data_IF_187517951035
#
_entry.id   IF_187517951035
#
_cell.length_a   1.000
_cell.length_b   1.000
_cell.length_c   1.000
_cell.angle_alpha   90.00
_cell.angle_beta   90.00
_cell.angle_gamma   90.00
#
_symmetry.space_group_name_H-M   'P 1'
#
loop_
_entity.id
_entity.type
_entity.pdbx_description
1 polymer ?
#
# COMPACT_ATOMS: atom_id res chain seq x y z
N UNK A 1 -7.51 -2.52 26.85
CA UNK A 1 -5.74 -2.29 27.36
C UNK A 1 -5.66 -1.40 25.46
N UNK A 2 -5.28 -0.42 25.77
CA UNK A 2 -5.39 0.68 24.27
C UNK A 2 -3.80 -0.14 24.12
N UNK A 3 -3.31 -0.82 23.01
CA UNK A 3 -2.24 -1.26 22.74
C UNK A 3 -1.77 0.12 22.36
N UNK A 4 -0.11 0.32 22.45
CA UNK A 4 0.60 1.20 22.53
C UNK A 4 0.71 1.26 20.73
N UNK A 5 0.72 3.02 20.09
CA UNK A 5 0.36 2.98 18.39
C UNK A 5 1.79 2.34 18.17
N UNK A 6 1.60 1.31 16.56
CA UNK A 6 2.81 1.27 16.43
C UNK A 6 3.41 2.39 15.49
N UNK A 7 4.80 2.19 16.16
CA UNK A 7 5.73 3.46 15.84
C UNK A 7 7.02 2.62 14.83
N UNK A 8 7.49 3.50 13.26
CA UNK A 8 8.39 3.20 12.67
C UNK A 8 9.61 4.44 12.68
N UNK A 9 10.34 3.83 12.48
CA UNK A 9 11.73 5.13 12.28
C UNK A 9 12.16 5.31 10.93
N UNK A 10 11.99 6.67 10.28
CA UNK A 10 12.54 6.76 8.95
C UNK A 10 13.29 5.86 8.05
N UNK A 11 14.07 5.68 9.04
CA UNK A 11 15.11 4.22 8.54
C UNK A 11 14.64 2.78 8.24
N UNK A 12 13.79 2.86 8.63
CA UNK A 12 13.68 1.33 8.98
C UNK A 12 14.68 0.81 10.48
N UNK A 13 15.16 1.46 11.13
CA UNK A 13 15.99 0.80 12.09
C UNK A 13 15.61 0.59 13.14
N UNK A 14 14.09 0.82 13.55
CA UNK A 14 12.74 0.39 13.98
C UNK A 14 11.59 0.43 13.14
N UNK A 15 11.08 -1.04 13.42
CA UNK A 15 9.99 -1.14 12.71
C UNK A 15 9.63 -2.11 13.94
N UNK A 16 8.30 -1.70 14.21
CA UNK A 16 7.28 -2.41 15.10
C UNK A 16 6.63 -3.86 15.17
N UNK A 17 6.77 -4.83 16.43
CA UNK A 17 6.51 -5.89 16.07
C UNK A 17 4.69 -6.30 15.46
N UNK A 18 4.75 -7.07 14.68
CA UNK A 18 3.17 -7.52 14.28
C UNK A 18 2.68 -7.63 15.30
N UNK A 19 1.11 -7.42 15.56
CA UNK A 19 0.24 -8.32 16.74
C UNK A 19 -0.42 -9.30 15.37
N UNK A 20 -1.18 -10.10 16.10
CA UNK A 20 -1.98 -10.91 15.21
C UNK A 20 -3.03 -10.66 14.89
N UNK A 21 -3.78 -9.75 15.39
CA UNK A 21 -4.85 -8.89 14.77
C UNK A 21 -4.89 -7.88 13.83
N UNK A 22 -3.57 -7.39 13.31
CA UNK A 22 -3.12 -6.86 12.31
C UNK A 22 -2.76 -7.62 11.03
N UNK A 23 -1.63 -9.18 11.34
CA UNK A 23 -2.05 -10.35 10.49
C UNK A 23 -2.85 -10.86 9.90
N UNK A 24 -3.97 -11.27 10.80
CA UNK A 24 -5.18 -11.24 10.40
C UNK A 24 -5.95 -10.36 9.12
N UNK A 25 -6.29 -9.23 9.47
CA UNK A 25 -6.51 -8.07 8.46
C UNK A 25 -5.54 -7.54 7.46
N UNK A 26 -3.97 -8.29 7.59
CA UNK A 26 -3.42 -7.87 6.47
C UNK A 26 -3.53 -9.29 5.01
N UNK A 27 -3.99 -10.39 6.08
CA UNK A 27 -4.38 -11.45 5.28
C UNK A 27 -5.77 -11.64 4.67
N UNK A 28 -6.35 -11.17 5.03
CA UNK A 28 -7.88 -10.84 4.46
C UNK A 28 -8.00 -9.67 3.55
N UNK A 29 -7.61 -8.61 3.75
CA UNK A 29 -7.22 -7.46 2.81
C UNK A 29 -6.32 -8.23 1.79
N UNK A 30 -5.53 -8.62 1.84
CA UNK A 30 -5.42 -9.14 0.41
C UNK A 30 -5.93 -9.85 -0.18
N UNK A 31 -6.30 -11.10 0.31
CA UNK A 31 -6.99 -12.10 -0.46
C UNK A 31 -8.48 -11.22 -1.27
N UNK A 32 -8.93 -10.35 -0.38
CA UNK A 32 -9.91 -9.66 -0.58
C UNK A 32 -9.45 -8.73 -2.26
N UNK A 33 -8.30 -7.97 -2.29
CA UNK A 33 -7.96 -7.43 -2.99
C UNK A 33 -7.45 -7.97 -4.41
N UNK A 34 -7.28 -9.44 -4.33
CA UNK A 34 -7.21 -10.45 -5.78
C UNK A 34 -8.08 -10.39 -6.00
N UNK A 35 -9.08 -11.05 -5.06
CA UNK A 35 -10.26 -11.92 -5.70
C UNK A 35 -11.14 -10.74 -6.14
N UNK A 36 -10.86 -9.39 -6.04
CA UNK A 36 -11.77 -7.97 -6.22
C UNK A 36 -11.12 -7.44 -8.09
N UNK A 37 -9.71 -7.83 -8.09
CA UNK A 37 -9.42 -7.69 -9.59
C UNK A 37 -9.57 -8.72 -10.58
N UNK A 38 -9.53 -10.17 -9.89
CA UNK A 38 -9.79 -11.01 -10.63
C UNK A 38 -10.84 -11.25 -11.24
N UNK A 39 -12.21 -10.62 -9.90
CA UNK A 39 -13.80 -10.42 -10.52
C UNK A 39 -14.08 -9.39 -11.19
N UNK A 40 -13.59 -8.07 -10.96
CA UNK A 40 -13.80 -6.87 -11.94
C UNK A 40 -13.34 -6.63 -12.88
N UNK A 41 -11.79 -6.92 -12.97
CA UNK A 41 -11.04 -6.69 -14.15
C UNK A 41 -11.08 -8.09 -15.02
N UNK A 42 -11.29 -9.50 -14.54
CA UNK A 42 -11.31 -10.19 -15.40
C UNK A 42 -12.75 -10.48 -16.28
N UNK A 43 -13.70 -9.51 -16.10
CA UNK A 43 -14.85 -9.94 -16.99
C UNK A 43 -15.07 -8.98 -18.03
N UNK A 44 -13.62 -9.93 -19.00
CA UNK A 44 -13.64 -9.97 -20.51
C UNK A 44 -13.43 -8.77 -21.19
N UNK A 45 -14.30 -8.46 -22.24
CA UNK A 45 -14.58 -7.14 -22.68
C UNK A 45 -15.19 -5.31 -21.77
N UNK A 46 -15.62 -6.66 -21.02
CA UNK A 46 -16.26 -5.03 -20.08
C UNK A 46 -16.11 -4.72 -18.27
N UNK A 47 -14.43 -5.73 -18.30
CA UNK A 47 -13.96 -5.58 -17.11
C UNK A 47 -13.20 -4.06 -16.98
N UNK A 48 -13.42 -3.47 -15.66
CA UNK A 48 -12.75 -2.41 -15.25
C UNK A 48 -11.41 -2.41 -15.30
N UNK A 49 -10.62 -1.10 -16.03
CA UNK A 49 -9.21 -1.32 -16.27
C UNK A 49 -8.81 -0.19 -15.33
N UNK A 50 -9.89 0.09 -14.47
CA UNK A 50 -8.70 1.60 -13.71
C UNK A 50 -9.36 1.29 -12.19
N UNK A 51 -8.41 1.16 -11.74
CA UNK A 51 -8.68 1.42 -10.29
C UNK A 51 -7.78 2.23 -9.34
N UNK A 52 -8.54 2.78 -8.13
CA UNK A 52 -7.86 3.47 -7.14
C UNK A 52 -8.17 3.04 -5.98
N UNK A 53 -6.93 2.34 -5.20
CA UNK A 53 -6.47 2.37 -3.77
C UNK A 53 -6.50 3.47 -2.97
N UNK A 54 -6.95 3.46 -1.78
CA UNK A 54 -6.30 4.62 -0.73
C UNK A 54 -6.35 3.50 0.37
N UNK A 55 -5.06 3.98 1.15
CA UNK A 55 -4.78 3.46 2.52
C UNK A 55 -4.45 4.29 3.81
N UNK A 56 -5.57 4.90 4.26
CA UNK A 56 -5.34 6.19 5.19
C UNK A 56 -5.08 5.85 6.05
N UNK A 57 -3.82 4.89 6.64
CA UNK A 57 -3.31 4.69 7.67
C UNK A 57 -2.61 4.00 7.17
N UNK A 58 -1.79 3.81 6.51
CA UNK A 58 -0.36 3.05 5.79
C UNK A 58 0.71 2.30 6.77
N UNK A 59 0.50 3.44 8.05
CA UNK A 59 2.18 3.03 8.48
C UNK A 59 3.53 2.95 7.70
N UNK A 60 4.86 2.43 8.27
CA UNK A 60 5.98 2.59 7.91
C UNK A 60 6.06 1.50 6.96
N UNK A 61 5.05 0.52 6.43
CA UNK A 61 4.81 -0.42 5.64
C UNK A 61 5.42 -1.84 6.02
N UNK A 62 6.67 -2.02 6.62
CA UNK A 62 7.04 -3.59 7.38
C UNK A 62 7.48 -3.65 8.92
N UNK A 63 6.75 -4.54 9.29
CA UNK A 63 6.64 -4.99 10.81
C UNK A 63 7.83 -6.30 11.35
N UNK A 64 8.20 -6.19 11.89
CA UNK A 64 8.88 -7.43 12.78
C UNK A 64 7.70 -8.19 13.39
N UNK A 65 7.83 -9.66 12.69
CA UNK A 65 7.28 -10.41 13.35
C UNK A 65 8.14 -11.38 14.16
N UNK A 66 8.08 -11.42 15.82
CA UNK A 66 8.07 -12.29 16.91
C UNK A 66 7.92 -13.88 16.72
N UNK A 67 6.84 -14.35 16.13
CA UNK A 67 7.04 -15.62 16.24
C UNK A 67 7.96 -16.41 15.18
N UNK A 68 7.71 -15.74 13.78
CA UNK A 68 8.72 -16.53 12.65
C UNK A 68 10.08 -15.74 12.79
N UNK A 69 10.72 -14.95 13.73
CA UNK A 69 11.80 -13.71 13.63
C UNK A 69 12.05 -13.32 12.29
N UNK A 70 11.01 -12.85 11.86
CA UNK A 70 10.95 -12.45 10.40
C UNK A 70 10.59 -11.13 10.07
N UNK A 71 10.75 -10.45 9.34
CA UNK A 71 9.95 -8.94 8.46
C UNK A 71 8.41 -9.73 8.04
N UNK A 72 7.50 -9.16 8.14
CA UNK A 72 6.50 -8.93 8.35
C UNK A 72 5.20 -7.87 7.01
N UNK A 73 5.62 -8.14 5.83
CA UNK A 73 5.27 -6.60 4.70
C UNK A 73 3.75 -6.70 5.33
N UNK A 74 3.39 -4.88 5.33
CA UNK A 74 2.00 -4.23 5.84
C UNK A 74 1.31 -3.98 4.37
N UNK A 75 0.03 -3.66 4.78
CA UNK A 75 -0.63 -3.02 3.65
C UNK A 75 -0.39 -2.29 2.66
N UNK A 76 0.69 -1.28 2.59
CA UNK A 76 1.14 -0.82 1.58
C UNK A 76 1.58 -1.66 0.27
N UNK A 77 2.52 -2.89 0.87
CA UNK A 77 2.96 -3.79 -0.05
C UNK A 77 1.92 -4.80 -0.56
N UNK A 78 1.51 -4.87 0.12
CA UNK A 78 0.34 -6.46 0.05
C UNK A 78 -0.91 -5.76 -0.92
N UNK A 79 -0.90 -4.67 -0.65
CA UNK A 79 -2.30 -3.90 -1.28
C UNK A 79 -1.51 -4.47 -3.37
N UNK A 80 0.04 -3.82 -3.18
CA UNK A 80 0.10 -3.56 -4.48
C UNK A 80 0.82 -5.43 -4.91
N UNK A 81 1.01 -6.27 -4.55
CA UNK A 81 1.13 -7.55 -4.36
C UNK A 81 -0.06 -8.34 -5.04
N UNK A 82 -1.61 -8.29 -3.72
CA UNK A 82 -2.45 -8.48 -4.65
C UNK A 82 -3.18 -8.59 -5.68
N UNK A 83 -2.63 -6.84 -5.89
CA UNK A 83 -3.41 -6.11 -7.52
C UNK A 83 -2.57 -6.91 -8.38
N UNK A 84 -1.20 -7.05 -8.16
CA UNK A 84 -0.66 -7.94 -9.67
C UNK A 84 -0.52 -9.51 -9.16
N UNK A 85 -1.18 -10.15 -8.27
CA UNK A 85 -1.71 -11.43 -8.32
C UNK A 85 -3.26 -11.65 -9.34
N UNK A 86 -3.97 -10.72 -9.00
CA UNK A 86 -5.49 -10.89 -9.03
C UNK A 86 -5.00 -10.48 -11.20
N UNK A 87 -4.42 -9.79 -11.10
CA UNK A 87 -4.22 -9.23 -12.44
C UNK A 87 -3.91 -11.04 -13.50
N UNK A 88 -2.23 -11.29 -12.80
CA UNK A 88 -1.96 -12.56 -13.43
C UNK A 88 -2.99 -14.17 -13.26
N UNK A 89 -4.03 -13.48 -12.32
CA UNK A 89 -4.88 -14.71 -12.38
C UNK A 89 -5.50 -14.46 -13.42
N UNK A 90 -6.01 -13.47 -13.58
CA UNK A 90 -6.93 -13.19 -14.92
C UNK A 90 -7.14 -13.57 -16.33
N UNK A 91 -5.90 -13.54 -16.46
CA UNK A 91 -5.02 -14.48 -17.63
C UNK A 91 -5.51 -13.13 -18.76
N UNK A 92 -5.94 -11.98 -18.59
CA UNK A 92 -6.88 -11.06 -19.66
C UNK A 92 -5.56 -10.25 -19.80
N UNK A 93 -5.43 -10.16 -21.07
CA UNK A 93 -3.99 -9.32 -21.83
C UNK A 93 -4.51 -7.17 -22.04
N UNK A 94 -5.39 -6.84 -21.24
CA UNK A 94 -5.60 -5.27 -21.51
C UNK A 94 -4.72 -4.76 -20.40
N UNK A 95 -4.83 -3.66 -20.72
CA UNK A 95 -4.29 -2.83 -19.51
C UNK A 95 -4.83 -2.86 -18.04
N UNK A 96 -4.31 -2.51 -17.12
CA UNK A 96 -4.79 -2.15 -16.00
C UNK A 96 -3.55 -1.00 -15.20
N UNK A 97 -4.63 -0.11 -15.42
CA UNK A 97 -4.75 1.26 -14.52
C UNK A 97 -4.86 1.58 -13.67
N UNK A 98 -3.59 1.18 -12.73
CA UNK A 98 -3.89 1.16 -10.73
C UNK A 98 -3.49 2.21 -10.50
N UNK A 99 -4.00 3.09 -9.62
CA UNK A 99 -3.31 4.16 -8.84
C UNK A 99 -3.28 3.67 -7.15
N UNK A 100 -2.21 3.81 -6.58
CA UNK A 100 -2.29 3.54 -4.90
C UNK A 100 -1.59 5.25 -4.57
N UNK A 101 -2.34 5.39 -3.18
CA UNK A 101 -2.09 6.46 -2.21
C UNK A 101 -2.44 5.84 -0.85
N UNK A 102 -1.28 5.93 -0.73
CA UNK A 102 -0.91 5.59 1.22
C UNK A 102 -0.69 6.97 2.20
N UNK A 103 -1.15 6.92 3.02
CA UNK A 103 -1.67 7.94 3.81
C UNK A 103 -1.37 8.06 5.18
N UNK A 104 -0.46 8.39 6.13
CA UNK A 104 -0.30 8.58 7.73
C UNK A 104 -0.18 9.74 7.81
N UNK A 105 -0.55 9.60 9.27
CA UNK A 105 -0.10 11.16 10.20
C UNK A 105 1.11 11.77 10.93
N UNK A 106 2.10 10.45 10.58
CA UNK A 106 3.26 10.60 10.84
C UNK A 106 4.42 10.58 9.99
N UNK A 107 4.98 11.88 9.59
CA UNK A 107 6.44 11.74 8.60
C UNK A 107 7.19 10.78 8.76
N UNK A 108 7.46 10.33 9.69
CA UNK A 108 8.47 9.24 9.96
C UNK A 108 8.17 7.73 9.20
N UNK A 109 6.49 7.85 9.18
CA UNK A 109 6.04 6.30 8.92
C UNK A 109 6.19 6.37 7.51
N UNK A 110 5.80 7.64 6.84
CA UNK A 110 5.87 7.54 5.52
C UNK A 110 7.17 7.99 4.91
N UNK A 111 8.22 8.47 5.60
CA UNK A 111 9.14 8.07 5.20
C UNK A 111 10.29 6.70 4.88
N UNK A 112 9.62 5.90 6.56
CA UNK A 112 9.76 4.61 6.20
C UNK A 112 9.77 3.63 5.02
N UNK A 113 8.37 3.87 5.00
CA UNK A 113 7.64 3.36 3.85
C UNK A 113 8.32 3.76 2.64
N UNK A 114 8.55 5.17 2.07
CA UNK A 114 9.92 5.59 1.05
C UNK A 114 11.01 4.75 1.23
N UNK A 115 11.85 5.41 2.08
CA UNK A 115 13.04 4.61 1.86
C UNK A 115 13.87 3.49 2.61
N UNK A 116 12.39 2.29 3.18
CA UNK A 116 13.17 1.34 3.53
C UNK A 116 12.18 0.60 3.40
N UNK A 117 11.02 0.63 3.44
CA UNK A 117 9.71 -0.69 3.02
C UNK A 117 9.41 -1.09 1.65
N UNK A 118 9.72 -0.29 0.78
CA UNK A 118 9.19 -0.16 -0.79
C UNK A 118 9.95 -0.85 -1.13
N UNK A 119 11.63 -0.05 -1.44
CA UNK A 119 13.03 -0.75 -1.75
C UNK A 119 13.13 -2.07 -1.30
N UNK A 120 13.04 -2.03 0.51
CA UNK A 120 13.27 -3.73 0.98
C UNK A 120 12.35 -4.64 0.60
N UNK A 121 10.87 -4.38 0.00
CA UNK A 121 9.84 -5.37 -1.05
C UNK A 121 10.53 -5.53 -2.51
N UNK A 122 11.47 -4.45 -3.14
CA UNK A 122 11.71 -4.62 -4.36
C UNK A 122 10.62 -4.00 -5.44
N UNK A 123 10.43 -2.90 -4.64
CA UNK A 123 8.93 -2.07 -5.09
C UNK A 123 9.82 -0.41 -5.20
N UNK A 124 11.41 -0.15 -5.16
CA UNK A 124 11.59 0.66 -5.20
C UNK A 124 11.43 1.71 -6.40
N UNK A 125 11.26 0.64 -7.20
CA UNK A 125 11.01 2.12 -8.72
C UNK A 125 9.52 2.65 -8.89
N UNK A 126 8.75 2.18 -7.74
CA UNK A 126 7.10 2.67 -7.46
C UNK A 126 7.15 3.94 -6.57
N UNK A 127 8.65 4.25 -6.09
CA UNK A 127 8.52 5.40 -5.12
C UNK A 127 8.85 6.77 -5.99
N UNK A 128 9.52 6.99 -6.59
CA UNK A 128 9.50 8.01 -7.90
C UNK A 128 8.46 9.20 -8.36
N UNK A 129 7.26 8.90 -7.70
CA UNK A 129 5.89 9.82 -8.25
C UNK A 129 6.06 9.91 -9.17
N UNK A 130 6.06 8.96 -10.47
CA UNK A 130 5.76 8.42 -11.41
C UNK A 130 5.24 7.77 -12.00
N UNK A 131 4.43 7.49 -12.86
CA UNK A 131 4.02 6.35 -13.53
C UNK A 131 4.52 5.41 -14.17
N UNK A 132 4.30 3.62 -13.56
CA UNK A 132 5.18 2.82 -13.99
C UNK A 132 4.55 2.05 -14.98
N UNK A 133 5.43 1.75 -15.83
CA UNK A 133 4.82 0.54 -16.94
C UNK A 133 5.68 -0.65 -16.61
N UNK A 134 4.28 -1.73 -16.01
CA UNK A 134 5.11 -3.14 -16.14
C UNK A 134 4.35 -4.01 -17.13
N UNK A 135 5.47 -4.63 -17.64
CA UNK A 135 5.22 -5.36 -19.08
C UNK A 135 4.09 -6.59 -19.39
N UNK A 136 2.93 -5.50 -20.01
CA UNK A 136 1.86 -6.09 -20.14
C UNK A 136 0.58 -5.73 -19.26
N UNK A 137 0.75 -4.79 -18.80
CA UNK A 137 0.10 -3.54 -17.83
C UNK A 137 0.55 -2.40 -17.49
N UNK A 138 -0.19 -0.81 -17.31
CA UNK A 138 -0.10 0.22 -17.35
C UNK A 138 -0.22 0.42 -15.67
N UNK A 139 0.69 0.88 -14.62
CA UNK A 139 0.13 0.88 -13.53
C UNK A 139 0.50 2.45 -12.99
N UNK A 140 -1.05 3.17 -12.73
CA UNK A 140 -0.64 4.96 -12.44
C UNK A 140 -0.52 4.86 -10.83
N UNK A 141 1.02 5.06 -10.88
CA UNK A 141 1.10 5.59 -9.20
C UNK A 141 1.16 6.73 -9.01
N UNK A 142 0.32 7.65 -9.12
CA UNK A 142 0.20 9.09 -8.55
C UNK A 142 -0.22 9.94 -7.77
N UNK A 143 -0.14 10.75 -7.00
CA UNK A 143 -0.10 11.54 -5.85
C UNK A 143 -0.47 11.44 -4.95
N UNK A 144 0.91 10.80 -3.88
CA UNK A 144 0.57 11.30 -2.28
C UNK A 144 0.49 12.81 -2.13
N UNK A 145 -1.03 13.73 -2.10
CA UNK A 145 -1.07 15.04 -1.22
C UNK A 145 -0.55 14.61 0.03
N UNK A 146 1.01 15.13 0.34
CA UNK A 146 0.87 15.10 1.41
C UNK A 146 -0.26 16.41 2.17
N UNK A 147 -1.42 16.03 2.50
CA UNK A 147 -1.67 17.01 3.36
C UNK A 147 -1.05 17.59 4.63
N UNK A 148 -0.79 18.77 4.10
CA UNK A 148 -0.06 19.82 4.96
C UNK A 148 -1.64 20.28 5.29
N UNK A 149 -2.39 20.03 6.50
CA UNK A 149 -3.06 20.62 7.42
C UNK A 149 -2.78 22.10 7.83
N UNK A 150 -3.06 22.83 6.47
CA UNK A 150 -3.18 24.11 7.18
C UNK A 150 -4.73 24.59 7.78
N UNK A 151 -4.91 24.02 8.94
CA UNK A 151 -5.81 24.80 9.77
C UNK A 151 -5.46 26.66 9.52
N UNK A 152 -6.08 27.07 8.92
CA UNK A 152 -5.78 28.54 9.06
C UNK A 152 -7.47 28.37 9.24
N UNK A 153 -7.47 29.00 10.96
CA UNK A 153 -8.62 29.72 11.66
C UNK A 153 -9.10 30.50 11.01
N UNK A 154 -9.74 30.52 10.02
CA UNK A 154 -10.60 31.97 9.74
C UNK A 154 -11.64 32.05 11.38
N UNK A 155 -10.47 33.65 12.22
CA UNK A 155 -11.79 34.41 12.77
C UNK A 155 -12.57 35.41 11.84
N UNK A 156 -13.40 35.18 11.97
CA UNK A 156 -14.32 35.90 11.69
C UNK A 156 -15.58 36.20 12.28
N UNK A 157 -15.51 37.06 13.45
CA UNK A 157 -16.22 38.27 13.82
C UNK A 157 -16.07 39.35 14.40
#
# INVERSE_FOLDING_TARGET
MSGAQATWSADGSHIPPIDPHTKAKHQILETYLENLIYTLYGKGRYGETTFTFIDGFCGGGMYYDQDNKTEWQGSPIRIIEAIRAGYKKSKRQYDLNVKFIFIDNNPEHLACLKNYSMPKAGLDELVDEQPHELKGSVMYLQRLQLGQSKHNCIQKE
#
